data_IF_240032248191
#
_entry.id   IF_240032248191
#
_cell.length_a   1.000
_cell.length_b   1.000
_cell.length_c   1.000
_cell.angle_alpha   90.00
_cell.angle_beta   90.00
_cell.angle_gamma   90.00
#
_symmetry.space_group_name_H-M   'P 1'
#
loop_
_entity.id
_entity.type
_entity.pdbx_description
1 polymer ?
#
# COMPACT_ATOMS: atom_id res chain seq x y z
N UNK A 1 14.11 -1.77 7.46
CA UNK A 1 13.02 -0.68 7.74
C UNK A 1 11.84 -1.14 7.34
N UNK A 2 10.57 -0.49 7.32
CA UNK A 2 9.21 -0.53 6.82
C UNK A 2 9.29 0.77 6.49
N UNK A 3 8.38 0.64 5.03
CA UNK A 3 8.17 2.13 4.59
C UNK A 3 6.37 2.27 3.83
N UNK A 4 5.25 2.84 4.52
CA UNK A 4 4.23 3.05 3.69
C UNK A 4 4.50 3.88 1.96
N UNK A 5 3.78 3.14 1.19
CA UNK A 5 4.26 3.74 -0.46
C UNK A 5 2.43 4.25 -0.63
N UNK A 6 2.52 5.26 -0.93
CA UNK A 6 1.55 6.17 -1.43
C UNK A 6 1.32 6.12 -2.92
N UNK A 7 -0.19 5.85 -3.32
CA UNK A 7 -0.06 5.87 -4.38
C UNK A 7 -1.19 6.75 -5.36
N UNK A 8 -1.15 7.49 -6.53
CA UNK A 8 -2.10 8.47 -6.75
C UNK A 8 -3.32 8.25 -7.39
N UNK A 9 -3.62 7.00 -7.48
CA UNK A 9 -4.82 5.96 -6.96
C UNK A 9 -4.82 5.34 -5.80
N UNK A 10 -6.38 5.55 -4.94
CA UNK A 10 -6.05 5.23 -4.12
C UNK A 10 -6.34 3.55 -3.91
N UNK A 11 -5.95 2.78 -3.39
CA UNK A 11 -5.86 1.00 -3.04
C UNK A 11 -7.53 0.95 -3.32
N UNK A 12 -7.98 -0.28 -3.71
CA UNK A 12 -9.34 -0.99 -3.72
C UNK A 12 -9.75 -1.02 -2.31
N UNK A 13 -10.66 -0.42 -1.71
CA UNK A 13 -11.29 -0.55 -0.39
C UNK A 13 -11.42 -1.89 0.02
N UNK A 14 -11.10 -2.45 1.14
CA UNK A 14 -11.81 -4.20 1.68
C UNK A 14 -13.15 -4.28 1.48
N UNK A 15 -13.11 -5.33 1.88
CA UNK A 15 -14.77 -6.29 1.69
C UNK A 15 -15.46 -5.32 2.57
N UNK A 16 -15.11 -4.93 4.22
CA UNK A 16 -16.26 -4.38 5.06
C UNK A 16 -15.44 -2.40 4.83
N UNK A 17 -15.09 -2.37 3.72
CA UNK A 17 -14.70 -0.52 3.29
C UNK A 17 -13.89 0.12 4.05
N UNK A 18 -12.79 -0.53 4.25
CA UNK A 18 -11.42 0.18 5.32
C UNK A 18 -10.78 -0.11 4.04
N UNK A 19 -10.13 1.47 4.08
CA UNK A 19 -8.72 2.12 3.09
C UNK A 19 -7.44 0.94 3.46
N UNK A 20 -6.97 0.34 1.95
CA UNK A 20 -6.02 -0.17 1.81
C UNK A 20 -4.73 0.37 1.96
N UNK A 21 -3.30 0.14 2.23
CA UNK A 21 -2.21 0.55 2.36
C UNK A 21 -1.05 -0.27 2.18
N UNK A 22 -0.45 0.23 1.34
CA UNK A 22 0.69 -0.55 0.64
C UNK A 22 1.84 -0.44 1.38
N UNK A 23 2.67 -1.38 2.08
CA UNK A 23 3.81 -1.38 2.93
C UNK A 23 4.87 -1.52 2.06
N UNK A 24 6.10 -1.26 1.80
CA UNK A 24 7.56 -1.91 1.73
C UNK A 24 8.21 -1.94 2.45
N UNK A 25 8.99 -3.74 2.51
CA UNK A 25 9.85 -4.11 3.60
C UNK A 25 10.72 -3.22 3.05
N UNK A 26 11.64 -3.38 3.50
CA UNK A 26 13.03 -3.01 3.00
C UNK A 26 14.09 -4.17 3.10
N UNK A 27 13.87 -4.91 3.95
CA UNK A 27 14.47 -6.44 4.01
C UNK A 27 14.39 -7.44 2.63
N UNK A 28 15.41 -8.33 2.88
CA UNK A 28 15.59 -9.04 1.61
C UNK A 28 14.18 -10.02 1.56
N UNK A 29 13.80 -10.58 0.47
CA UNK A 29 12.74 -11.68 0.50
C UNK A 29 12.74 -12.86 1.24
N UNK A 30 14.43 -13.01 1.58
CA UNK A 30 14.86 -13.96 2.03
C UNK A 30 14.45 -13.96 3.67
N UNK A 31 14.76 -12.22 4.08
CA UNK A 31 15.03 -12.41 5.16
C UNK A 31 13.56 -11.62 5.87
N UNK A 32 12.20 -12.11 5.05
CA UNK A 32 11.35 -11.96 5.23
C UNK A 32 10.77 -10.32 5.11
N UNK A 33 11.37 -9.85 4.49
CA UNK A 33 11.00 -8.76 3.19
C UNK A 33 10.09 -8.58 2.60
N UNK A 34 9.78 -7.21 1.35
CA UNK A 34 9.05 -7.55 0.19
C UNK A 34 7.36 -6.70 0.11
N UNK A 35 6.76 -6.32 -0.61
CA UNK A 35 5.48 -5.75 -0.88
C UNK A 35 4.52 -6.33 0.28
N UNK A 36 3.93 -5.90 0.80
CA UNK A 36 2.37 -6.63 1.45
C UNK A 36 1.49 -5.00 1.28
N UNK A 37 0.36 -5.60 1.36
CA UNK A 37 -1.09 -4.77 1.39
C UNK A 37 -1.97 -4.99 2.48
N UNK A 38 -2.36 -4.07 3.22
CA UNK A 38 -3.22 -4.26 4.44
C UNK A 38 -4.40 -3.32 4.80
N UNK A 39 -5.21 -3.67 5.49
CA UNK A 39 -6.12 -2.72 5.74
C UNK A 39 -6.17 -2.67 7.38
N UNK A 40 -7.25 -1.78 8.04
CA UNK A 40 -7.03 -2.38 9.60
C UNK A 40 -7.73 -4.09 10.06
N UNK A 41 -8.35 -4.42 8.90
CA UNK A 41 -9.12 -5.43 9.40
C UNK A 41 -8.28 -6.94 8.76
N UNK A 42 -7.30 -6.77 8.18
CA UNK A 42 -6.30 -8.26 7.13
C UNK A 42 -5.69 -7.25 6.74
N UNK A 43 -4.25 -8.49 6.67
CA UNK A 43 -3.03 -8.04 5.14
C UNK A 43 -2.88 -9.06 4.66
N UNK A 44 -2.29 -8.76 3.48
CA UNK A 44 -1.43 -9.54 2.43
C UNK A 44 -0.31 -10.17 3.30
N UNK A 45 -0.11 -11.06 2.60
CA UNK A 45 1.47 -11.73 2.31
C UNK A 45 2.20 -11.11 2.03
N UNK A 46 3.72 -11.17 2.34
CA UNK A 46 4.64 -10.27 1.53
C UNK A 46 5.32 -10.74 0.53
N UNK A 47 5.09 -10.35 -1.04
CA UNK A 47 5.53 -10.56 -1.70
C UNK A 47 6.91 -9.91 -2.55
N UNK A 48 7.71 -10.68 -3.78
CA UNK A 48 8.96 -9.53 -4.47
C UNK A 48 8.11 -8.73 -5.14
N UNK A 49 6.73 -8.30 -5.66
CA UNK A 49 6.17 -7.68 -6.56
C UNK A 49 4.70 -7.04 -5.60
N UNK A 50 4.75 -5.65 -6.06
CA UNK A 50 3.51 -4.89 -5.59
C UNK A 50 2.29 -5.71 -6.48
N UNK A 51 2.39 -6.26 -7.45
CA UNK A 51 1.51 -6.65 -8.27
C UNK A 51 1.18 -7.50 -7.70
N UNK A 52 1.79 -8.96 -7.37
CA UNK A 52 1.78 -10.15 -6.41
C UNK A 52 0.79 -9.76 -5.18
N UNK A 53 1.14 -9.02 -4.24
CA UNK A 53 0.62 -8.83 -3.32
C UNK A 53 -0.83 -8.00 -3.21
N UNK A 54 -1.02 -7.00 -4.23
CA UNK A 54 -2.50 -6.57 -5.07
C UNK A 54 -3.57 -7.66 -5.34
N UNK A 55 -2.96 -8.41 -6.05
CA UNK A 55 -3.73 -9.84 -7.05
C UNK A 55 -4.42 -10.64 -5.54
N UNK A 56 -2.94 -10.72 -4.68
CA UNK A 56 -3.05 -11.53 -3.49
C UNK A 56 -4.34 -10.79 -2.45
N UNK A 57 -4.04 -9.68 -2.08
CA UNK A 57 -5.07 -8.50 -1.70
C UNK A 57 -6.66 -8.36 -2.37
N UNK A 58 -6.52 -8.71 -3.45
CA UNK A 58 -8.28 -8.74 -4.58
C UNK A 58 -8.61 -9.63 -4.32
N UNK A 59 -7.91 -10.92 -4.43
CA UNK A 59 -8.70 -12.10 -4.00
C UNK A 59 -8.94 -12.40 -2.65
N UNK A 60 -8.36 -12.25 -1.66
CA UNK A 60 -8.60 -12.33 -0.44
C UNK A 60 -10.18 -11.46 0.15
N UNK A 61 -10.00 -10.01 -0.59
CA UNK A 61 -11.19 -9.48 -0.60
C UNK A 61 -12.65 -9.56 -1.55
N UNK A 62 -12.37 -11.00 -2.66
CA UNK A 62 -13.50 -11.32 -3.09
C UNK A 62 -13.85 -10.45 -3.90
N UNK A 63 -12.63 -9.73 -4.72
CA UNK A 63 -12.95 -8.90 -5.48
C UNK A 63 -12.29 -9.15 -6.95
N UNK A 64 -12.29 -8.40 -8.37
CA UNK A 64 -11.48 -8.42 -9.34
C UNK A 64 -10.40 -7.81 -9.06
N UNK A 65 -8.88 -8.39 -9.23
CA UNK A 65 -7.51 -7.38 -9.40
C UNK A 65 -8.12 -6.42 -10.72
N UNK A 66 -7.54 -5.07 -9.88
CA UNK A 66 -7.88 -4.37 -11.08
C UNK A 66 -6.45 -4.26 -12.11
N UNK A 67 -6.99 -3.81 -13.02
CA UNK A 67 -5.94 -4.63 -14.50
C UNK A 67 -4.51 -3.09 -14.00
N UNK A 68 -3.52 -4.05 -13.88
CA UNK A 68 -2.56 -3.21 -12.78
C UNK A 68 -1.72 -1.97 -14.24
N UNK A 69 -2.85 -0.95 -14.36
CA UNK A 69 -1.75 0.19 -15.15
C UNK A 69 -0.32 0.23 -14.38
N UNK A 70 0.78 0.61 -15.11
CA UNK A 70 1.90 0.97 -14.00
C UNK A 70 1.85 2.33 -12.99
N UNK A 71 1.51 1.84 -11.61
CA UNK A 71 1.46 3.11 -11.52
C UNK A 71 2.35 4.05 -10.87
N UNK A 72 2.49 5.53 -11.16
CA UNK A 72 3.28 6.54 -10.69
C UNK A 72 3.71 6.27 -9.24
N UNK A 73 4.63 5.58 -8.13
CA UNK A 73 4.49 5.38 -6.67
C UNK A 73 5.41 7.04 -6.48
N UNK A 74 4.42 8.11 -5.54
CA UNK A 74 4.96 9.05 -4.80
C UNK A 74 5.68 8.88 -3.62
N UNK A 75 6.45 9.36 -3.60
CA UNK A 75 7.55 9.12 -1.85
C UNK A 75 6.55 10.51 -1.18
N UNK A 76 6.18 9.47 -0.16
CA UNK A 76 5.03 10.73 0.93
C UNK A 76 6.20 11.61 1.37
N UNK A 77 5.71 12.49 1.36
CA UNK A 77 6.28 13.77 1.47
C UNK A 77 5.29 14.55 3.00
N UNK A 78 5.76 13.76 4.08
CA UNK A 78 4.81 14.39 5.14
C UNK A 78 5.30 15.81 5.74
N UNK A 79 4.76 16.57 4.74
CA UNK A 79 4.77 18.13 5.19
C UNK A 79 3.49 18.56 5.94
N UNK A 80 4.16 18.76 7.30
CA UNK A 80 3.57 19.38 8.68
C UNK A 80 3.72 21.20 7.55
N UNK A 81 2.02 21.69 6.98
CA UNK A 81 2.00 23.22 6.86
C UNK A 81 1.47 23.86 8.22
N UNK A 82 2.86 24.17 8.87
CA UNK A 82 2.32 24.76 9.89
C UNK A 82 2.37 26.38 9.07
N UNK A 83 0.90 26.97 9.49
CA UNK A 83 0.33 28.12 9.13
C UNK A 83 0.91 29.27 10.21
N UNK A 84 1.85 29.55 9.89
CA UNK A 84 2.11 31.03 10.45
C UNK A 84 1.59 32.11 10.11
N UNK A 85 0.62 32.41 11.14
CA UNK A 85 -0.17 33.65 11.18
C UNK A 85 0.89 34.97 11.56
N UNK A 86 1.15 35.68 10.47
CA UNK A 86 1.47 36.85 11.49
C UNK A 86 0.58 37.91 11.71
N UNK A 87 1.13 38.43 12.67
CA UNK A 87 0.48 39.64 13.63
C UNK A 87 -0.67 40.80 12.92
#
# INVERSE_FOLDING_TARGET
MQRMISHTMPLPPCRNGHTARHIHDQRSLQAGGGHLVECACSASTKHGAFDDALREWCRQQGRPSPKTSPQQQLPIDNVIRLRRAAQ
#
